data_IF_371580349493
#
_entry.id   IF_371580349493
#
_cell.length_a   1.000
_cell.length_b   1.000
_cell.length_c   1.000
_cell.angle_alpha   90.00
_cell.angle_beta   90.00
_cell.angle_gamma   90.00
#
_symmetry.space_group_name_H-M   'P 1'
#
loop_
_entity.id
_entity.type
_entity.pdbx_description
1 polymer ?
#
# COMPACT_ATOMS: atom_id res chain seq x y z
N UNK A 1 6.88 0.77 -10.12
CA UNK A 1 7.21 0.66 -8.87
C UNK A 1 9.05 0.78 -8.36
N UNK A 2 9.93 0.24 -9.28
CA UNK A 2 10.80 0.45 -8.96
C UNK A 2 11.82 1.03 -8.65
N UNK A 3 11.17 2.64 -8.80
CA UNK A 3 11.46 4.03 -8.37
C UNK A 3 11.07 3.99 -6.88
N UNK A 4 10.78 3.04 -6.51
CA UNK A 4 10.40 2.99 -4.73
C UNK A 4 11.40 2.61 -4.00
N UNK A 5 11.82 1.69 -4.38
CA UNK A 5 13.28 0.53 -3.71
C UNK A 5 14.82 1.58 -4.12
N UNK A 6 14.73 2.32 -5.56
CA UNK A 6 15.39 3.44 -5.65
C UNK A 6 15.39 4.48 -4.42
N UNK A 7 14.66 5.08 -3.86
CA UNK A 7 14.05 6.16 -3.32
C UNK A 7 14.29 5.92 -1.83
N UNK A 8 14.06 4.28 -1.31
CA UNK A 8 14.30 4.22 0.02
C UNK A 8 15.86 3.71 -0.12
N UNK A 9 16.54 3.29 -0.78
CA UNK A 9 18.13 2.98 -0.88
C UNK A 9 18.96 4.31 -0.77
N UNK A 10 18.35 5.35 -1.64
CA UNK A 10 18.95 6.46 -1.65
C UNK A 10 18.62 7.20 -0.34
N UNK A 11 17.96 6.99 0.37
CA UNK A 11 17.04 7.91 1.36
C UNK A 11 18.47 7.20 2.76
N UNK A 12 18.35 5.43 2.73
CA UNK A 12 19.23 4.94 2.98
C UNK A 12 20.98 5.17 3.16
N UNK A 13 20.99 5.35 1.83
CA UNK A 13 22.80 5.91 1.76
C UNK A 13 23.10 7.28 2.24
N UNK A 14 22.45 8.00 2.31
CA UNK A 14 22.23 9.61 2.37
C UNK A 14 22.34 9.43 4.27
N UNK A 15 21.59 9.30 5.16
CA UNK A 15 20.93 8.88 6.29
C UNK A 15 21.40 7.96 7.25
N UNK A 16 21.55 6.76 7.03
CA UNK A 16 22.28 5.49 7.52
C UNK A 16 21.29 5.44 8.86
N UNK A 17 20.37 5.40 8.94
CA UNK A 17 18.93 5.04 9.49
C UNK A 17 17.86 4.75 9.24
N UNK A 18 17.18 3.50 9.89
CA UNK A 18 15.91 2.98 10.08
C UNK A 18 15.19 3.99 9.35
N UNK A 19 14.04 3.13 8.15
CA UNK A 19 13.67 3.81 7.76
C UNK A 19 12.11 2.99 7.91
N UNK A 20 10.87 4.36 8.29
CA UNK A 20 9.40 4.05 8.40
C UNK A 20 8.96 4.51 7.18
N UNK A 21 7.99 3.55 6.60
CA UNK A 21 7.07 4.29 5.66
C UNK A 21 5.67 4.94 6.01
N UNK A 22 5.71 6.05 6.31
CA UNK A 22 4.12 6.28 6.86
C UNK A 22 3.40 6.41 6.17
N UNK A 23 3.40 6.49 4.58
CA UNK A 23 2.04 6.46 3.78
C UNK A 23 2.47 6.04 2.62
N UNK A 24 1.94 4.82 2.14
CA UNK A 24 2.00 4.58 0.19
C UNK A 24 0.62 3.87 0.10
N UNK A 25 -0.16 4.57 -1.20
CA UNK A 25 -1.17 4.15 -1.56
C UNK A 25 -1.91 5.05 -2.45
N UNK A 26 -3.53 4.24 -2.98
CA UNK A 26 -3.29 4.69 -4.02
C UNK A 26 -5.27 5.34 -4.35
N UNK A 27 -5.74 6.34 -4.47
CA UNK A 27 -7.05 6.38 -4.79
C UNK A 27 -7.97 5.06 -5.79
N UNK A 28 -8.76 4.62 -4.89
CA UNK A 28 -9.37 3.17 -5.93
C UNK A 28 -10.76 2.80 -5.40
N UNK A 29 -12.03 3.82 -6.10
CA UNK A 29 -13.16 3.46 -5.36
C UNK A 29 -14.34 2.50 -6.28
N UNK A 30 -13.41 1.30 -6.74
CA UNK A 30 -13.74 0.54 -7.62
C UNK A 30 -14.27 -0.86 -6.70
N UNK A 31 -15.11 -1.89 -7.02
CA UNK A 31 -15.45 -3.05 -6.44
C UNK A 31 -15.46 -4.17 -7.35
N UNK A 32 -14.31 -5.18 -7.46
CA UNK A 32 -13.13 -5.00 -6.84
C UNK A 32 -12.25 -3.91 -7.05
N UNK A 33 -11.28 -3.47 -5.65
CA UNK A 33 -10.88 -2.40 -5.99
C UNK A 33 -9.04 -3.28 -6.37
N UNK A 34 -9.34 -3.39 -7.29
CA UNK A 34 -8.00 -4.50 -7.90
C UNK A 34 -7.03 -3.75 -8.80
N UNK A 35 -6.98 -2.27 -8.66
CA UNK A 35 -5.91 -1.50 -8.62
C UNK A 35 -4.92 -1.37 -7.71
N UNK A 36 -5.62 -0.63 -6.31
CA UNK A 36 -5.26 -0.82 -4.96
C UNK A 36 -4.52 -2.31 -4.20
N UNK A 37 -5.05 -3.36 -5.28
CA UNK A 37 -4.35 -4.65 -5.03
C UNK A 37 -3.47 -5.02 -5.53
N UNK A 38 -3.06 -4.46 -6.74
CA UNK A 38 -1.67 -4.91 -7.58
C UNK A 38 -0.96 -3.45 -7.50
N UNK A 39 -1.67 -1.92 -6.84
CA UNK A 39 -0.65 -0.64 -6.41
C UNK A 39 0.24 -1.71 -4.67
N UNK A 40 -0.37 -2.30 -4.37
CA UNK A 40 0.09 -2.76 -2.75
C UNK A 40 0.99 -4.14 -2.93
N UNK A 41 0.50 -4.91 -3.98
CA UNK A 41 1.83 -6.02 -4.11
C UNK A 41 2.86 -5.48 -5.07
N UNK A 42 2.41 -4.58 -5.37
CA UNK A 42 3.90 -4.12 -6.69
C UNK A 42 4.95 -3.23 -5.42
N UNK A 43 4.43 -2.33 -4.97
CA UNK A 43 5.07 -1.49 -4.14
C UNK A 43 5.64 -2.26 -2.60
N UNK A 44 5.08 -3.45 -1.93
CA UNK A 44 5.47 -4.04 -0.92
C UNK A 44 6.53 -5.04 -0.95
N UNK A 45 6.93 -5.62 -3.09
CA UNK A 45 7.43 -6.14 -3.17
C UNK A 45 8.68 -5.50 -3.08
N UNK A 46 8.93 -4.05 -3.42
CA UNK A 46 9.83 -3.50 -3.90
C UNK A 46 10.71 -3.12 -2.37
N UNK A 47 9.41 -3.15 -1.39
CA UNK A 47 10.24 -2.86 -0.22
C UNK A 47 10.84 -3.79 0.45
N UNK A 48 10.26 -5.44 -0.07
CA UNK A 48 10.76 -6.06 0.49
C UNK A 48 12.46 -6.39 -0.48
N UNK A 49 12.33 -6.37 -1.56
CA UNK A 49 13.94 -5.81 -2.25
C UNK A 49 14.44 -5.04 -1.83
N UNK A 50 14.04 -3.76 -1.50
CA UNK A 50 15.07 -3.01 -0.42
C UNK A 50 15.55 -3.53 0.54
N UNK A 51 15.05 -4.56 1.58
CA UNK A 51 15.21 -4.99 2.54
C UNK A 51 16.29 -5.84 2.09
N UNK A 52 16.18 -7.23 1.49
CA UNK A 52 16.85 -8.41 1.37
C UNK A 52 17.84 -8.17 0.54
N UNK A 53 17.74 -7.11 -0.61
CA UNK A 53 18.71 -7.51 -2.01
C UNK A 53 19.82 -5.80 -1.71
N UNK A 54 18.96 -4.91 -1.48
CA UNK A 54 20.04 -3.65 -1.15
C UNK A 54 20.40 -3.47 0.49
N UNK A 55 19.66 -4.00 1.31
CA UNK A 55 19.94 -4.07 2.66
C UNK A 55 19.85 -2.72 3.30
N UNK A 56 18.49 -2.05 2.90
CA UNK A 56 18.43 -1.24 3.58
C UNK A 56 16.98 -1.49 5.05
N UNK A 57 17.55 -1.00 6.26
CA UNK A 57 17.12 -1.10 7.26
C UNK A 57 15.62 -0.41 7.29
N UNK A 58 14.18 -0.71 7.12
CA UNK A 58 12.79 -0.72 7.11
C UNK A 58 12.41 -1.19 8.37
N UNK A 59 12.03 0.12 9.10
CA UNK A 59 11.38 -0.88 10.54
C UNK A 59 9.66 -0.69 9.90
N UNK A 60 8.68 -0.16 9.54
CA UNK A 60 7.63 -0.20 9.42
C UNK A 60 7.48 0.46 7.71
N UNK A 61 6.01 -0.26 7.78
CA UNK A 61 5.16 0.13 6.68
C UNK A 61 3.51 0.46 6.90
N UNK A 62 3.29 1.24 6.27
CA UNK A 62 1.99 2.06 6.77
C UNK A 62 1.28 2.05 5.14
N UNK A 63 0.13 1.28 5.19
CA UNK A 63 -0.92 1.54 3.74
C UNK A 63 -1.46 2.71 4.11
N UNK A 64 -1.57 3.86 3.07
CA UNK A 64 -2.33 5.06 3.07
C UNK A 64 -3.86 4.60 2.16
N UNK A 65 -4.49 4.33 3.09
CA UNK A 65 -5.22 4.92 4.33
C UNK A 65 -5.64 3.46 5.23
N UNK A 66 -6.59 3.46 5.92
CA UNK A 66 -7.42 2.74 6.60
C UNK A 66 -8.91 2.37 6.47
N UNK A 67 -9.41 3.89 6.64
CA UNK A 67 -10.51 3.94 5.97
C UNK A 67 -10.56 5.48 4.98
N UNK A 68 -11.19 5.13 4.04
CA UNK A 68 -11.97 6.93 3.25
C UNK A 68 -11.71 7.57 4.44
N UNK A 69 -11.40 9.02 3.67
CA UNK A 69 -10.86 10.34 4.08
C UNK A 69 -11.47 11.34 3.85
N UNK A 70 -11.26 12.32 4.76
CA UNK A 70 -11.45 13.62 3.95
C UNK A 70 -9.42 14.04 3.50
N UNK A 71 -10.15 14.35 1.78
CA UNK A 71 -8.67 14.42 0.99
C UNK A 71 -8.52 15.87 0.66
N UNK A 72 -8.09 16.62 1.48
CA UNK A 72 -8.41 17.68 1.59
C UNK A 72 -8.58 18.63 0.62
N UNK A 73 -8.40 19.33 -0.35
CA UNK A 73 -9.10 20.01 -1.49
C UNK A 73 -9.76 19.40 -2.36
N UNK A 74 -9.65 18.02 -2.22
CA UNK A 74 -10.23 17.29 -2.71
C UNK A 74 -11.92 16.52 -2.52
N UNK A 75 -11.77 16.91 -1.04
CA UNK A 75 -12.80 16.88 -0.10
C UNK A 75 -12.90 15.05 -0.21
N UNK A 76 -14.35 14.48 0.28
CA UNK A 76 -14.85 12.89 -0.05
C UNK A 76 -14.62 12.21 -0.98
N UNK A 77 -14.14 12.76 -2.26
CA UNK A 77 -14.21 12.26 -3.49
C UNK A 77 -12.99 11.03 -3.56
N UNK A 78 -11.77 11.36 -3.88
CA UNK A 78 -10.62 10.35 -3.71
C UNK A 78 -10.79 9.26 -2.33
N UNK A 79 -11.20 7.82 -2.56
CA UNK A 79 -11.14 6.40 -1.98
C UNK A 79 -9.98 6.18 -1.98
N UNK A 80 -9.24 6.51 -1.17
CA UNK A 80 -7.99 5.65 -0.26
C UNK A 80 -8.37 4.41 0.71
N UNK A 81 -9.14 3.95 1.28
CA UNK A 81 -9.47 3.48 2.61
C UNK A 81 -9.28 1.85 1.88
N UNK A 82 -8.80 0.89 2.58
CA UNK A 82 -8.76 -0.31 2.85
C UNK A 82 -10.55 -0.46 3.44
N UNK A 83 -10.67 0.06 4.23
CA UNK A 83 -12.23 -0.27 3.81
C UNK A 83 -13.52 1.35 3.69
N UNK A 84 -14.19 0.97 2.76
CA UNK A 84 -14.88 2.23 2.37
C UNK A 84 -16.26 2.68 3.55
N UNK A 85 -16.28 4.04 3.44
CA UNK A 85 -16.75 4.42 4.66
C UNK A 85 -18.29 5.28 3.67
N UNK A 86 -19.24 4.40 4.00
CA UNK A 86 -20.60 5.21 3.60
C UNK A 86 -20.87 6.87 4.20
N UNK A 87 -20.89 7.60 4.28
CA UNK A 87 -21.01 8.91 4.48
C UNK A 87 -22.29 9.30 4.65
N UNK A 88 -23.45 8.96 3.47
CA UNK A 88 -24.36 9.05 3.88
C UNK A 88 -25.17 8.21 4.88
N UNK A 89 -24.87 6.58 5.09
CA UNK A 89 -25.38 5.43 6.11
C UNK A 89 -24.54 5.97 7.20
N UNK A 90 -24.71 6.56 8.31
CA UNK A 90 -24.47 6.48 9.59
C UNK A 90 -22.45 6.25 9.85
N UNK A 91 -21.97 6.10 8.52
CA UNK A 91 -20.41 6.05 8.45
C UNK A 91 -20.26 4.63 8.49
N UNK A 92 -21.04 3.77 7.90
CA UNK A 92 -21.00 2.23 7.56
C UNK A 92 -19.68 1.87 6.76
N UNK A 93 -19.11 0.91 7.70
CA UNK A 93 -17.33 0.53 7.25
C UNK A 93 -17.61 -0.89 6.59
N UNK A 94 -17.20 -0.98 5.43
CA UNK A 94 -17.32 -2.28 4.32
C UNK A 94 -15.64 -2.68 4.01
N UNK A 95 -15.21 -3.68 4.03
CA UNK A 95 -13.65 -4.03 4.01
C UNK A 95 -13.65 -4.18 2.38
N UNK A 96 -12.96 -3.96 1.53
CA UNK A 96 -12.14 -3.64 0.50
C UNK A 96 -11.54 -5.21 0.31
N UNK A 97 -11.21 -5.86 -1.02
CA UNK A 97 -10.97 -6.75 -1.19
C UNK A 97 -9.15 -7.10 -0.84
N UNK A 98 -8.56 -5.67 -1.08
CA UNK A 98 -7.36 -5.32 -0.49
C UNK A 98 -6.99 -5.18 0.69
N UNK A 99 -7.89 -5.01 1.53
CA UNK A 99 -7.77 -5.48 2.99
C UNK A 99 -7.51 -6.33 3.16
N UNK A 100 -8.02 -7.69 2.18
CA UNK A 100 -7.92 -9.05 2.55
C UNK A 100 -6.40 -9.43 2.49
N UNK A 101 -6.22 -9.01 0.88
CA UNK A 101 -4.81 -8.74 0.60
C UNK A 101 -3.35 -8.50 1.53
N UNK A 102 -3.93 -7.35 1.94
CA UNK A 102 -2.76 -6.87 2.70
C UNK A 102 -2.82 -7.59 4.25
N UNK A 103 -3.88 -8.35 4.57
CA UNK A 103 -4.03 -8.88 5.87
C UNK A 103 -2.89 -10.10 5.48
N UNK A 104 -3.18 -10.89 4.37
CA UNK A 104 -2.29 -11.70 3.78
C UNK A 104 -1.05 -11.61 3.82
N UNK A 105 -0.38 -10.39 3.24
CA UNK A 105 0.96 -10.15 3.46
C UNK A 105 1.71 -10.01 4.27
N UNK A 106 0.72 -9.28 5.42
CA UNK A 106 1.17 -9.25 6.83
C UNK A 106 1.77 -10.63 7.75
N UNK A 107 0.43 -11.68 7.04
CA UNK A 107 0.76 -12.74 7.96
C UNK A 107 1.90 -13.73 7.26
N UNK A 108 1.74 -13.74 5.58
CA UNK A 108 2.54 -14.33 5.11
C UNK A 108 3.30 -14.19 4.35
N UNK A 109 3.48 -13.05 3.63
CA UNK A 109 4.63 -12.11 2.63
C UNK A 109 4.12 -12.19 1.33
N UNK A 110 4.34 -12.20 0.54
CA UNK A 110 3.96 -12.15 -1.11
C UNK A 110 4.51 -13.81 -1.83
N UNK A 111 4.04 -14.00 -1.41
CA UNK A 111 3.83 -15.35 -2.62
C UNK A 111 3.84 -15.20 -3.92
N UNK A 112 4.31 -16.31 -4.69
CA UNK A 112 4.48 -15.87 -5.86
C UNK A 112 3.46 -16.44 -7.23
N UNK A 113 2.28 -16.64 -6.39
CA UNK A 113 0.60 -17.16 -6.57
C UNK A 113 0.25 -15.74 -6.74
N UNK A 114 0.45 -14.88 -5.65
CA UNK A 114 0.19 -13.60 -4.57
C UNK A 114 0.58 -12.56 -5.90
N UNK A 115 1.77 -12.83 -6.51
CA UNK A 115 2.48 -11.74 -7.54
C UNK A 115 2.11 -12.22 -9.23
N UNK A 116 1.80 -13.00 -9.45
CA UNK A 116 1.52 -13.45 -10.91
C UNK A 116 0.01 -13.14 -11.08
N UNK A 117 -0.65 -13.39 -9.93
CA UNK A 117 -2.59 -12.66 -9.47
C UNK A 117 -2.09 -11.27 -9.92
N UNK A 118 -1.33 -10.23 -9.10
CA UNK A 118 -1.58 -8.79 -9.20
C UNK A 118 -0.11 -7.82 -9.44
N UNK A 119 0.18 -8.53 -10.91
CA UNK A 119 0.72 -8.34 -12.30
C UNK A 119 0.61 -6.94 -12.52
N UNK A 120 0.57 -5.72 -12.33
CA UNK A 120 0.13 -4.55 -13.03
C UNK A 120 0.71 -3.82 -14.16
N UNK A 121 0.42 -2.55 -13.73
CA UNK A 121 1.02 -1.58 -14.94
C UNK A 121 2.14 -0.96 -13.96
N UNK A 122 2.75 -0.77 -13.30
CA UNK A 122 2.95 -0.29 -12.08
C UNK A 122 4.51 -0.69 -11.87
#
# INVERSE_FOLDING_TARGET
PIGFSDVLNQAWTRYGKPIQILENGIADAAQPDSLRQTFMVSHLREVWYAMNILGVDIDGYFHWSHLDNFEWAEGFGPRFGLFAVDYDNDFARTPRDSAGVYAEIIRAGISDAMWAQHRGPF
#
